data_IF_576936308163
#
_entry.id   IF_576936308163
#
_cell.length_a   1.000
_cell.length_b   1.000
_cell.length_c   1.000
_cell.angle_alpha   90.00
_cell.angle_beta   90.00
_cell.angle_gamma   90.00
#
_symmetry.space_group_name_H-M   'P 1'
#
loop_
_entity.id
_entity.type
_entity.pdbx_description
1 polymer ?
#
# COMPACT_ATOMS: atom_id res chain seq x y z
N UNK A 1 -17.70 4.53 19.52
CA UNK A 1 -16.54 4.37 18.92
C UNK A 1 -16.61 4.51 17.42
N UNK A 2 -15.61 5.35 16.69
CA UNK A 2 -15.96 5.93 15.47
C UNK A 2 -15.95 4.59 15.17
N UNK A 3 -16.59 5.10 13.35
CA UNK A 3 -16.58 4.23 12.39
C UNK A 3 -15.52 4.24 12.06
N UNK A 4 -14.80 3.49 11.88
CA UNK A 4 -13.32 3.38 10.91
C UNK A 4 -14.15 2.81 9.68
N UNK A 5 -13.59 4.38 8.90
CA UNK A 5 -13.24 3.85 7.06
C UNK A 5 -13.02 2.20 7.17
N UNK A 6 -13.60 1.30 6.56
CA UNK A 6 -13.70 -0.40 6.41
C UNK A 6 -12.67 0.13 5.04
N UNK A 7 -12.60 0.84 4.26
CA UNK A 7 -11.37 1.18 2.97
C UNK A 7 -10.84 2.44 2.94
N UNK A 8 -9.92 2.30 2.10
CA UNK A 8 -8.83 3.45 1.73
C UNK A 8 -9.65 4.26 1.06
N UNK A 9 -9.78 5.22 0.89
CA UNK A 9 -10.23 6.36 0.67
C UNK A 9 -10.29 6.50 -1.64
N UNK A 10 -11.31 6.97 -2.20
CA UNK A 10 -11.30 7.23 -3.38
C UNK A 10 -10.20 8.55 -3.41
N UNK A 11 -9.73 9.00 -2.76
CA UNK A 11 -8.66 10.19 -2.90
C UNK A 11 -7.25 9.14 -2.88
N UNK A 12 -7.30 8.64 -2.46
CA UNK A 12 -5.87 7.31 -2.06
C UNK A 12 -5.76 6.68 -3.79
N UNK A 13 -6.22 5.92 -4.08
CA UNK A 13 -6.71 5.28 -5.28
C UNK A 13 -6.59 5.87 -6.23
N UNK A 14 -7.45 6.97 -6.22
CA UNK A 14 -6.88 7.52 -7.60
C UNK A 14 -4.92 8.42 -7.36
N UNK A 15 -4.21 8.52 -6.98
CA UNK A 15 -3.00 8.80 -6.56
C UNK A 15 -2.36 7.27 -7.45
N UNK A 16 -2.61 6.43 -6.58
CA UNK A 16 -2.07 4.92 -6.95
C UNK A 16 -2.35 4.76 -8.45
N UNK A 17 -3.66 4.99 -9.04
CA UNK A 17 -4.18 4.44 -10.21
C UNK A 17 -3.59 5.76 -11.35
N UNK A 18 -2.90 6.70 -10.93
CA UNK A 18 -2.54 7.89 -11.50
C UNK A 18 -1.64 7.74 -12.23
N UNK A 19 -0.52 6.79 -11.27
CA UNK A 19 0.65 6.41 -11.79
C UNK A 19 1.02 5.38 -12.18
N UNK A 20 0.51 4.33 -12.44
CA UNK A 20 0.13 2.89 -13.18
C UNK A 20 1.60 2.52 -12.61
N UNK A 21 1.63 1.81 -11.82
CA UNK A 21 2.95 1.52 -10.86
C UNK A 21 4.22 1.96 -11.14
N UNK A 22 4.03 3.23 -12.17
CA UNK A 22 5.85 4.16 -12.08
C UNK A 22 5.96 4.36 -10.64
N UNK A 23 7.19 3.85 -10.38
CA UNK A 23 7.83 3.83 -8.66
C UNK A 23 8.25 5.67 -9.11
N UNK A 24 9.24 5.78 -9.72
CA UNK A 24 9.48 7.58 -9.96
C UNK A 24 8.22 8.62 -10.12
N UNK A 25 7.04 8.10 -10.56
CA UNK A 25 5.98 9.15 -10.94
C UNK A 25 5.53 9.03 -9.30
N UNK A 26 5.18 8.05 -8.82
CA UNK A 26 4.52 8.05 -7.33
C UNK A 26 5.35 8.79 -6.28
N UNK A 27 6.71 8.32 -6.27
CA UNK A 27 7.84 9.45 -5.67
C UNK A 27 7.65 11.19 -6.04
N UNK A 28 7.69 10.97 -7.36
CA UNK A 28 7.43 12.72 -7.73
C UNK A 28 6.35 13.30 -7.09
N UNK A 29 4.75 12.42 -7.17
CA UNK A 29 3.60 12.61 -6.44
C UNK A 29 3.98 12.89 -4.80
N UNK A 30 4.07 12.15 -4.22
CA UNK A 30 4.83 11.95 -2.69
C UNK A 30 5.65 13.13 -2.17
N UNK A 31 6.37 14.32 -3.26
CA UNK A 31 7.07 14.62 -2.99
C UNK A 31 6.01 16.69 -3.12
N UNK A 32 4.94 16.06 -3.60
CA UNK A 32 4.04 17.71 -3.97
C UNK A 32 3.07 17.82 -3.07
N UNK A 33 3.05 16.33 -2.28
CA UNK A 33 1.62 16.37 -0.86
C UNK A 33 2.09 17.11 0.05
N UNK A 34 1.26 17.92 0.73
CA UNK A 34 1.51 18.45 1.46
C UNK A 34 1.48 17.81 3.15
N UNK A 35 2.40 18.01 4.34
CA UNK A 35 2.73 17.43 4.75
C UNK A 35 1.19 16.51 5.88
N UNK A 36 0.09 17.17 5.35
CA UNK A 36 -1.01 16.22 6.15
C UNK A 36 -1.60 15.29 5.54
N UNK A 37 -1.47 15.44 3.90
CA UNK A 37 -2.05 14.42 2.46
C UNK A 37 -0.74 13.20 2.26
N UNK A 38 0.34 13.56 2.90
CA UNK A 38 1.67 12.43 3.06
C UNK A 38 1.35 11.84 4.24
N UNK A 39 1.09 12.16 5.10
CA UNK A 39 0.61 11.70 6.92
C UNK A 39 -0.43 10.66 6.11
N UNK A 40 -1.76 11.21 5.45
CA UNK A 40 -3.39 10.43 5.13
C UNK A 40 -2.28 9.34 4.39
N UNK A 41 -2.10 9.61 3.50
CA UNK A 41 -1.67 8.53 1.95
C UNK A 41 -0.90 7.52 2.95
N UNK A 42 0.39 7.63 3.94
CA UNK A 42 0.95 6.61 4.81
C UNK A 42 0.20 5.54 4.95
N UNK A 43 -1.12 6.26 6.14
CA UNK A 43 -1.71 5.87 6.91
C UNK A 43 -2.78 4.76 6.11
N UNK A 44 -3.40 5.20 4.99
CA UNK A 44 -4.29 4.35 4.18
C UNK A 44 -3.30 3.31 3.78
N UNK A 45 -2.11 3.60 3.05
CA UNK A 45 -1.17 2.36 2.45
C UNK A 45 -1.19 1.65 3.47
N UNK A 46 -0.56 2.01 4.43
CA UNK A 46 -0.15 1.02 5.46
C UNK A 46 -1.68 -0.16 6.10
N UNK A 47 -2.39 0.84 6.54
CA UNK A 47 -4.09 0.31 6.77
C UNK A 47 -4.60 -1.23 5.43
N UNK A 48 -4.19 -0.53 4.49
CA UNK A 48 -4.79 -1.37 3.02
C UNK A 48 -3.94 -2.19 3.30
N UNK A 49 -2.86 -2.62 3.66
CA UNK A 49 -1.62 -3.91 3.41
C UNK A 49 -1.83 -4.42 4.60
N UNK A 50 -2.47 -3.77 5.99
CA UNK A 50 -2.79 -4.89 6.99
C UNK A 50 -3.89 -5.67 6.97
N UNK A 51 -4.94 -4.71 6.26
CA UNK A 51 -6.47 -5.28 5.49
C UNK A 51 -6.26 -7.10 4.71
N UNK A 52 -5.01 -7.41 4.02
CA UNK A 52 -4.86 -8.38 3.26
C UNK A 52 -3.53 -8.74 3.50
N UNK A 53 -2.86 -9.20 4.92
CA UNK A 53 -2.10 -9.48 5.51
C UNK A 53 -1.95 -10.26 6.57
N UNK A 54 -2.89 -10.55 6.93
CA UNK A 54 -3.60 -11.52 7.97
C UNK A 54 -3.86 -13.03 7.87
N UNK A 55 -3.73 -13.82 8.78
CA UNK A 55 -3.44 -14.98 9.10
C UNK A 55 -4.13 -15.92 7.85
N UNK A 56 -5.57 -15.12 7.67
CA UNK A 56 -6.73 -15.70 6.46
C UNK A 56 -5.48 -15.64 5.04
N UNK A 57 -5.10 -14.81 4.67
CA UNK A 57 -4.04 -14.74 3.79
C UNK A 57 -2.64 -14.84 3.36
N UNK A 58 -2.10 -15.47 4.71
CA UNK A 58 -1.11 -16.28 4.83
C UNK A 58 -0.87 -18.03 4.44
N UNK A 59 -2.39 -18.35 4.65
CA UNK A 59 -2.86 -19.85 4.59
C UNK A 59 -2.82 -19.79 3.63
N UNK A 60 -3.10 -19.06 2.32
CA UNK A 60 -3.11 -20.02 0.95
C UNK A 60 -2.00 -20.13 0.42
N UNK A 61 -0.81 -19.25 0.87
CA UNK A 61 0.22 -20.58 -0.08
C UNK A 61 1.12 -20.95 1.23
N UNK A 62 0.73 -20.83 2.74
CA UNK A 62 1.88 -21.14 3.56
C UNK A 62 2.65 -20.12 3.71
N UNK A 63 2.23 -18.73 3.22
CA UNK A 63 3.87 -17.63 3.66
C UNK A 63 3.48 -17.50 5.26
N UNK A 64 4.75 -17.27 5.27
CA UNK A 64 5.05 -16.40 6.33
C UNK A 64 4.80 -14.83 6.72
N UNK A 65 4.46 -14.20 7.74
CA UNK A 65 4.05 -13.32 7.70
C UNK A 65 4.88 -12.14 7.14
N UNK A 66 5.86 -11.88 6.97
CA UNK A 66 6.74 -11.12 6.13
C UNK A 66 6.59 -11.03 4.69
N UNK A 67 6.64 -12.31 4.11
CA UNK A 67 6.71 -12.46 2.90
C UNK A 67 4.81 -11.66 2.72
N UNK A 68 3.73 -12.52 3.03
CA UNK A 68 2.39 -11.88 2.97
C UNK A 68 2.51 -10.59 3.24
N UNK A 69 3.47 -9.59 3.99
CA UNK A 69 3.53 -8.20 4.10
C UNK A 69 4.07 -7.78 2.63
N UNK A 70 5.20 -8.05 2.50
CA UNK A 70 5.79 -7.42 1.04
C UNK A 70 4.87 -7.93 0.08
N UNK A 71 4.11 -9.18 0.04
CA UNK A 71 3.19 -9.13 -1.35
C UNK A 71 1.84 -7.97 -1.18
N UNK A 72 1.46 -7.96 -0.17
CA UNK A 72 0.44 -6.99 0.47
C UNK A 72 1.06 -5.88 -0.11
N UNK A 73 2.20 -5.15 0.18
CA UNK A 73 2.69 -3.79 -0.16
C UNK A 73 2.36 -3.80 -1.83
N UNK A 74 2.78 -4.88 -2.19
CA UNK A 74 2.82 -5.17 -3.88
C UNK A 74 1.40 -4.78 -4.60
N UNK A 75 0.53 -5.61 -3.69
CA UNK A 75 -0.79 -5.92 -3.89
C UNK A 75 -1.70 -4.17 -4.26
N UNK A 76 -1.26 -3.66 -3.00
CA UNK A 76 -1.91 -2.03 -2.71
C UNK A 76 -0.98 -1.36 -3.94
N UNK A 77 0.52 -1.06 -3.68
CA UNK A 77 0.23 -0.64 -5.11
C UNK A 77 0.13 -0.79 -6.58
N UNK A 78 -0.42 -2.24 -6.93
CA UNK A 78 -0.75 -2.33 -7.50
C UNK A 78 -2.38 -1.58 -8.79
N UNK A 79 -3.39 -0.97 -7.60
CA UNK A 79 -4.52 0.09 -7.21
C UNK A 79 -5.46 -0.88 -7.01
N UNK A 80 -6.74 0.19 -7.04
CA UNK A 80 -7.82 -0.23 -6.41
C UNK A 80 -8.24 -1.82 -6.82
N UNK A 81 -8.06 -1.88 -8.12
CA UNK A 81 -8.50 -3.33 -8.44
C UNK A 81 -8.03 -4.45 -8.27
N UNK A 82 -6.77 -4.07 -7.97
CA UNK A 82 -5.82 -5.41 -7.73
C UNK A 82 -6.26 -6.02 -6.10
N UNK A 83 -6.54 -4.33 -5.39
CA UNK A 83 -6.42 -4.71 -3.77
C UNK A 83 -8.45 -5.20 -3.69
N UNK A 84 -8.83 -5.00 -4.17
CA UNK A 84 -10.27 -5.80 -4.13
C UNK A 84 -10.57 -6.93 -4.45
N UNK A 85 -9.68 -7.40 -5.76
CA UNK A 85 -9.53 -8.65 -5.67
C UNK A 85 -9.39 -9.34 -4.89
N UNK A 86 -8.28 -9.36 -4.22
CA UNK A 86 -8.00 -10.05 -3.09
C UNK A 86 -8.63 -9.55 -1.84
N UNK A 87 -9.06 -8.92 -1.44
CA UNK A 87 -9.78 -8.18 -0.18
C UNK A 87 -11.14 -8.95 0.02
N UNK A 88 -12.00 -9.05 -1.70
CA UNK A 88 -12.79 -9.81 -1.58
C UNK A 88 -12.97 -11.19 -1.52
N UNK A 89 -12.06 -11.78 -2.11
CA UNK A 89 -11.41 -13.37 -1.92
C UNK A 89 -9.96 -13.44 -2.09
N UNK A 90 -9.67 -13.81 -0.79
CA UNK A 90 -8.54 -13.97 -0.54
C UNK A 90 -7.88 -15.33 -1.33
N UNK A 91 -8.31 -15.78 -1.98
CA UNK A 91 -7.81 -17.05 -2.95
C UNK A 91 -7.26 -16.69 -4.04
N UNK A 92 -7.73 -15.06 -4.33
CA UNK A 92 -6.85 -14.27 -5.74
C UNK A 92 -5.99 -13.96 -5.43
N UNK A 93 -5.25 -14.12 -4.12
CA UNK A 93 -3.53 -13.56 -3.73
C UNK A 93 -2.74 -14.06 -4.96
N UNK A 94 -1.93 -13.42 -5.82
CA UNK A 94 -0.78 -13.93 -6.94
C UNK A 94 0.22 -15.10 -6.51
N UNK A 95 1.27 -15.43 -6.44
CA UNK A 95 2.46 -16.09 -6.41
C UNK A 95 3.22 -15.42 -6.17
N UNK A 96 4.02 -15.12 -5.07
CA UNK A 96 5.28 -14.16 -5.31
C UNK A 96 6.38 -14.13 -6.32
N UNK A 97 6.18 -15.65 -6.46
CA UNK A 97 7.00 -16.14 -8.03
C UNK A 97 6.79 -15.57 -9.12
N UNK A 98 5.49 -15.37 -9.31
CA UNK A 98 5.01 -14.12 -10.51
C UNK A 98 4.69 -12.72 -10.65
N UNK A 99 5.35 -12.10 -9.24
CA UNK A 99 5.54 -10.88 -9.69
C UNK A 99 6.27 -10.14 -9.50
N UNK A 100 6.72 -8.79 -9.98
CA UNK A 100 7.74 -7.84 -10.56
C UNK A 100 7.68 -7.07 -9.18
N UNK A 101 8.30 -7.01 -7.76
CA UNK A 101 8.79 -6.54 -6.49
C UNK A 101 8.98 -4.98 -6.81
N UNK A 102 9.92 -4.35 -7.69
CA UNK A 102 10.18 -3.48 -8.25
C UNK A 102 9.31 -2.33 -9.08
N UNK A 103 7.46 -3.06 -8.58
CA UNK A 103 7.11 -1.58 -8.91
C UNK A 103 5.97 -1.75 -7.11
N UNK A 104 6.46 -2.08 -6.39
CA UNK A 104 6.00 -2.07 -5.05
C UNK A 104 6.48 -0.70 -4.50
N UNK A 105 5.45 -0.18 -3.54
CA UNK A 105 5.53 1.30 -3.14
C UNK A 105 6.14 1.51 -1.37
N UNK A 106 6.28 0.12 -1.23
CA UNK A 106 7.15 -0.13 0.14
C UNK A 106 8.40 0.42 0.74
N UNK A 107 7.97 1.60 1.33
CA UNK A 107 8.85 2.33 2.17
C UNK A 107 8.95 3.52 1.36
N UNK A 108 7.86 4.33 0.26
CA UNK A 108 8.48 5.60 -0.36
C UNK A 108 8.26 6.76 0.86
N UNK A 109 7.60 6.61 1.56
CA UNK A 109 6.75 7.45 2.16
C UNK A 109 8.03 8.40 3.47
N UNK A 110 8.28 7.26 3.96
CA UNK A 110 9.09 7.62 4.94
C UNK A 110 10.35 8.04 4.83
N UNK A 111 11.32 8.09 3.84
CA UNK A 111 12.97 9.17 3.47
C UNK A 111 12.42 10.34 2.67
N UNK A 112 10.36 10.47 1.73
CA UNK A 112 10.42 11.43 1.54
C UNK A 112 9.69 12.31 2.35
N UNK A 113 9.26 12.02 3.51
CA UNK A 113 8.53 13.30 4.80
C UNK A 113 10.05 13.73 5.33
N UNK A 114 10.85 12.25 5.57
CA UNK A 114 11.68 13.19 6.76
C UNK A 114 13.07 13.70 5.51
N UNK A 115 12.73 13.55 4.21
CA UNK A 115 13.74 14.41 3.76
C UNK A 115 12.87 16.18 3.42
N UNK A 116 11.72 16.25 3.70
CA UNK A 116 10.54 17.14 3.18
C UNK A 116 10.58 18.40 4.44
N UNK A 117 10.14 17.19 5.71
CA UNK A 117 9.92 17.98 6.59
C UNK A 117 10.90 17.91 7.97
N UNK A 118 12.17 16.48 8.04
CA UNK A 118 12.90 16.57 8.92
C UNK A 118 12.91 16.06 10.50
N UNK A 119 11.82 15.03 9.99
CA UNK A 119 11.50 14.14 11.43
C UNK A 119 11.00 13.23 11.08
N UNK A 120 10.33 11.99 11.15
CA UNK A 120 10.12 10.62 11.26
C UNK A 120 8.12 10.85 10.69
N UNK A 121 7.98 10.48 10.03
CA UNK A 121 6.35 10.40 9.22
C UNK A 121 5.66 9.40 10.78
N UNK A 122 4.58 10.24 11.44
CA UNK A 122 3.87 10.01 12.95
C UNK A 122 3.07 8.44 12.14
N UNK A 123 3.09 7.71 13.20
CA UNK A 123 2.40 6.29 13.37
C UNK A 123 0.97 6.64 13.79
#
# INVERSE_FOLDING_TARGET
MDNQELFPSQWFWKLIDSVCQDHDKMQEILNYLTQQELERFHKEFYNAVIDISGDDYCNIYNYGDSRMHDLAYWIVSQGESAYREVYDDPRQIPQIEDIDQSHSYIGLTEPVYATRFGKDIPL
#
